data_IF_039098994703
#
_entry.id   IF_039098994703
#
_cell.length_a   1.000
_cell.length_b   1.000
_cell.length_c   1.000
_cell.angle_alpha   90.00
_cell.angle_beta   90.00
_cell.angle_gamma   90.00
#
_symmetry.space_group_name_H-M   'P 1'
#
loop_
_entity.id
_entity.type
_entity.pdbx_description
1 polymer ?
#
# COMPACT_ATOMS: atom_id res chain seq x y z
N UNK A 1 -10.45 63.22 2.55
CA UNK A 1 -10.20 62.45 1.40
C UNK A 1 -9.42 61.06 2.05
N UNK A 2 -10.29 59.59 2.41
CA UNK A 2 -10.20 58.32 3.43
C UNK A 2 -10.00 57.30 1.33
N UNK A 3 -8.62 56.75 1.37
CA UNK A 3 -8.48 55.71 0.50
C UNK A 3 -9.15 54.73 1.09
N UNK A 4 -9.83 53.82 1.20
CA UNK A 4 -10.13 52.68 1.95
C UNK A 4 -9.53 51.52 0.96
N UNK A 5 -8.39 50.84 1.42
CA UNK A 5 -7.78 49.52 1.25
C UNK A 5 -8.65 48.44 1.20
N UNK A 6 -9.05 48.08 0.16
CA UNK A 6 -9.90 46.78 -0.04
C UNK A 6 -9.03 45.52 -0.04
N UNK A 7 -8.17 45.07 1.01
CA UNK A 7 -7.97 43.55 1.48
C UNK A 7 -8.54 42.10 0.85
N UNK A 8 -8.49 42.13 -0.69
CA UNK A 8 -8.69 40.75 -1.25
C UNK A 8 -8.66 39.89 -0.47
N UNK A 9 -8.90 39.16 0.59
CA UNK A 9 -8.69 37.64 1.23
C UNK A 9 -9.24 36.70 0.16
N UNK A 10 -7.78 35.97 -0.69
CA UNK A 10 -8.00 34.96 -1.35
C UNK A 10 -8.29 34.09 -0.63
N UNK A 11 -9.11 33.39 -0.19
CA UNK A 11 -9.23 31.89 0.24
C UNK A 11 -9.36 30.97 -0.22
N UNK A 12 -7.51 30.25 -0.73
CA UNK A 12 -7.56 29.15 -1.01
C UNK A 12 -7.73 28.01 -0.50
N UNK A 13 -9.10 27.48 -0.82
CA UNK A 13 -9.85 26.57 -1.20
C UNK A 13 -9.11 25.07 -1.43
N UNK A 14 -7.94 24.72 -0.72
CA UNK A 14 -7.20 23.72 -1.22
C UNK A 14 -8.29 22.19 -1.58
N UNK A 15 -9.34 21.82 -2.42
CA UNK A 15 -9.76 20.95 -2.95
C UNK A 15 -8.78 19.46 -2.71
N UNK A 16 -8.70 18.65 -1.83
CA UNK A 16 -8.03 17.62 -1.77
C UNK A 16 -8.65 16.73 -2.32
N UNK A 17 -8.02 15.88 -3.43
CA UNK A 17 -8.47 14.93 -4.41
C UNK A 17 -9.83 13.97 -3.07
N UNK A 18 -11.17 13.89 -3.52
CA UNK A 18 -11.45 12.63 -2.76
C UNK A 18 -10.85 11.28 -3.27
N UNK A 19 -10.15 11.24 -2.09
CA UNK A 19 -9.68 9.29 -2.53
C UNK A 19 -10.72 8.11 -2.31
N UNK A 20 -12.01 8.30 -3.50
CA UNK A 20 -12.40 7.35 -3.54
C UNK A 20 -11.88 5.92 -2.10
N UNK A 21 -12.20 5.84 -1.06
CA UNK A 21 -12.00 4.38 -0.51
C UNK A 21 -12.09 3.02 -1.02
N UNK A 22 -11.22 2.73 -0.98
CA UNK A 22 -11.46 0.42 -1.59
C UNK A 22 -12.50 0.23 -0.76
N UNK A 23 -13.52 0.03 -1.42
CA UNK A 23 -14.79 -0.71 -1.36
C UNK A 23 -14.12 -1.98 -0.23
N UNK A 24 -14.60 -1.53 1.11
CA UNK A 24 -14.91 -2.29 2.17
C UNK A 24 -15.50 -3.35 2.68
N UNK A 25 -16.57 -3.68 1.94
CA UNK A 25 -17.79 -4.58 2.15
C UNK A 25 -18.09 -5.38 2.36
N UNK A 26 -16.83 -6.59 1.25
CA UNK A 26 -16.98 -7.80 1.25
C UNK A 26 -15.94 -8.80 1.40
N UNK A 27 -15.90 -9.07 2.03
CA UNK A 27 -14.37 -10.38 2.72
C UNK A 27 -14.43 -11.89 1.64
N UNK A 28 -13.85 -12.04 1.87
CA UNK A 28 -13.06 -13.41 0.85
C UNK A 28 -14.30 -14.49 1.35
N UNK A 29 -14.66 -15.62 0.26
CA UNK A 29 -15.83 -16.01 0.14
C UNK A 29 -14.97 -17.12 1.14
N UNK A 30 -15.02 -17.86 1.77
CA UNK A 30 -15.01 -19.62 2.15
C UNK A 30 -16.00 -20.29 2.38
N UNK A 31 -15.86 -21.45 1.38
CA UNK A 31 -16.74 -22.26 1.32
C UNK A 31 -15.75 -23.89 0.78
N UNK A 32 -16.33 -24.88 1.86
CA UNK A 32 -15.90 -26.46 1.31
C UNK A 32 -14.15 -26.23 1.66
N UNK A 33 -13.24 -25.31 2.31
CA UNK A 33 -12.36 -25.27 2.06
C UNK A 33 -11.91 -24.92 1.25
N UNK A 34 -11.95 -23.81 0.53
CA UNK A 34 -11.67 -23.28 -0.89
C UNK A 34 -12.30 -21.23 -0.40
N UNK A 35 -11.23 -21.24 -0.60
CA UNK A 35 -11.05 -19.10 -0.74
C UNK A 35 -11.24 -18.51 -1.74
N UNK A 36 -12.31 -17.90 -2.31
CA UNK A 36 -12.51 -17.53 -3.26
C UNK A 36 -11.96 -15.98 -2.94
N UNK A 37 -10.70 -15.42 -3.34
CA UNK A 37 -10.07 -13.75 -2.81
C UNK A 37 -10.93 -13.08 -3.48
N UNK A 38 -11.51 -11.52 -2.96
CA UNK A 38 -11.68 -10.25 -2.88
C UNK A 38 -10.95 -9.70 -4.01
N UNK A 39 -11.37 -8.94 -5.12
CA UNK A 39 -10.37 -8.69 -5.74
C UNK A 39 -10.51 -7.29 -5.38
N UNK A 40 -9.42 -6.36 -5.24
CA UNK A 40 -9.49 -4.86 -4.95
C UNK A 40 -8.79 -4.25 -5.87
N UNK A 41 -8.96 -3.39 -6.62
CA UNK A 41 -8.15 -2.39 -7.74
C UNK A 41 -7.98 -1.24 -6.78
N UNK A 42 -6.81 -0.63 -6.47
CA UNK A 42 -6.35 0.18 -6.16
C UNK A 42 -5.34 1.27 -7.14
N UNK A 43 -5.64 2.41 -6.95
CA UNK A 43 -5.71 3.36 -8.68
C UNK A 43 -5.10 5.03 -7.53
N UNK A 44 -4.02 4.86 -6.83
CA UNK A 44 -3.49 6.04 -6.08
C UNK A 44 -2.44 6.43 -7.53
N UNK A 45 -1.86 6.25 -7.18
CA UNK A 45 -0.50 6.39 -8.32
C UNK A 45 -0.47 5.58 -9.69
N UNK A 46 -0.62 4.23 -9.51
CA UNK A 46 -0.68 3.51 -10.85
C UNK A 46 -1.41 2.52 -10.01
N UNK A 47 -2.71 2.03 -10.96
CA UNK A 47 -3.43 0.97 -11.05
C UNK A 47 -2.58 -0.54 -10.90
N UNK A 48 -2.92 -0.86 -9.42
CA UNK A 48 -2.76 -2.06 -9.26
C UNK A 48 -3.82 -3.47 -8.63
N UNK A 49 -3.54 -4.45 -8.90
CA UNK A 49 -4.78 -5.01 -8.46
C UNK A 49 -3.97 -5.67 -6.77
N UNK A 50 -5.03 -6.36 -6.29
CA UNK A 50 -4.71 -6.86 -4.75
C UNK A 50 -5.92 -7.85 -4.72
N UNK A 51 -5.74 -9.11 -4.70
CA UNK A 51 -6.26 -10.28 -4.17
C UNK A 51 -6.30 -10.87 -3.19
N UNK A 52 -7.44 -10.07 -2.28
CA UNK A 52 -7.47 -10.53 -0.98
C UNK A 52 -8.10 -12.00 -0.22
N UNK A 53 -7.31 -12.72 0.26
CA UNK A 53 -8.07 -14.13 0.51
C UNK A 53 -7.92 -14.46 2.21
N UNK A 54 -8.28 -13.09 2.61
CA UNK A 54 -8.12 -12.98 4.25
C UNK A 54 -9.50 -13.41 4.90
N UNK A 55 -9.82 -14.14 5.76
CA UNK A 55 -10.81 -14.62 6.08
C UNK A 55 -11.27 -13.87 7.52
N UNK A 56 -9.89 -13.14 8.39
CA UNK A 56 -10.13 -12.68 9.30
C UNK A 56 -9.44 -11.45 9.84
N UNK A 57 -9.67 -11.24 10.72
CA UNK A 57 -8.25 -9.77 10.64
C UNK A 57 -7.33 -10.18 11.52
N UNK A 58 -7.21 -11.25 11.89
CA UNK A 58 -5.89 -12.16 12.47
C UNK A 58 -4.71 -12.11 12.11
N UNK A 59 -4.69 -12.57 10.32
CA UNK A 59 -4.09 -12.80 9.25
C UNK A 59 -4.60 -12.39 8.38
N UNK A 60 -3.88 -11.70 7.51
CA UNK A 60 -4.12 -11.06 6.02
C UNK A 60 -3.06 -12.35 5.28
N UNK A 61 -3.78 -12.43 3.77
CA UNK A 61 -3.44 -13.01 2.91
C UNK A 61 -3.52 -12.27 1.80
N UNK A 62 -2.73 -11.90 1.09
CA UNK A 62 -2.58 -11.29 -0.37
C UNK A 62 -1.82 -11.48 -1.34
N UNK A 63 -2.84 -11.69 -2.67
CA UNK A 63 -1.72 -11.89 -4.17
C UNK A 63 -1.96 -10.62 -4.57
N UNK A 64 -0.38 -10.12 -4.48
CA UNK A 64 -0.91 -8.39 -5.08
C UNK A 64 -0.27 -8.84 -6.71
N UNK A 65 -0.76 -7.86 -7.75
CA UNK A 65 0.18 -7.84 -8.90
C UNK A 65 0.67 -5.86 -9.14
N UNK A 66 1.38 -5.68 -9.53
CA UNK A 66 1.74 -4.26 -9.47
C UNK A 66 3.11 -4.22 -10.97
N UNK A 67 1.94 -3.23 -11.38
CA UNK A 67 2.75 -2.66 -12.55
C UNK A 67 4.23 -1.99 -12.37
N UNK A 68 4.96 -2.01 -13.82
CA UNK A 68 6.02 -1.00 -14.14
C UNK A 68 5.95 0.64 -13.10
N UNK A 69 6.69 1.12 -12.45
CA UNK A 69 6.66 2.37 -11.92
C UNK A 69 5.61 2.34 -10.46
N UNK A 70 5.58 1.40 -9.97
CA UNK A 70 4.58 1.27 -9.41
C UNK A 70 5.00 1.37 -8.02
N UNK A 71 4.68 2.48 -7.22
CA UNK A 71 5.27 2.93 -6.02
C UNK A 71 4.49 3.15 -4.67
N UNK A 72 4.64 2.89 -3.38
CA UNK A 72 3.65 3.46 -2.56
C UNK A 72 4.13 4.64 -1.76
N UNK A 73 3.40 5.50 -0.55
CA UNK A 73 4.23 6.15 -0.22
C UNK A 73 4.93 5.45 1.11
N UNK A 74 6.21 6.46 2.01
CA UNK A 74 6.25 5.69 2.88
C UNK A 74 5.46 5.46 4.14
N UNK A 75 5.38 4.23 4.47
CA UNK A 75 5.22 3.42 5.60
C UNK A 75 5.01 3.29 6.94
N UNK A 76 4.36 3.20 8.19
CA UNK A 76 5.01 2.04 8.72
C UNK A 76 3.68 1.58 9.56
N UNK A 77 3.61 0.25 9.70
CA UNK A 77 2.63 -0.45 9.72
C UNK A 77 2.62 -1.16 11.40
N UNK A 78 2.00 -1.31 12.11
CA UNK A 78 1.75 -2.09 13.35
C UNK A 78 1.35 -3.55 13.03
N UNK A 79 1.62 -4.16 12.17
CA UNK A 79 1.51 -5.04 11.76
C UNK A 79 2.70 -6.11 10.88
N UNK A 80 3.51 -6.97 10.59
CA UNK A 80 4.56 -7.79 10.78
C UNK A 80 4.11 -8.26 8.81
N UNK A 81 4.74 -7.74 7.89
CA UNK A 81 4.40 -8.36 6.85
C UNK A 81 5.79 -9.30 5.97
N UNK A 82 5.21 -10.66 5.78
CA UNK A 82 5.70 -11.65 4.83
C UNK A 82 5.99 -11.96 3.52
N UNK A 83 6.67 -12.51 2.82
CA UNK A 83 5.87 -12.54 1.20
C UNK A 83 7.50 -13.21 0.80
N UNK A 84 6.44 -13.46 -0.65
CA UNK A 84 7.18 -14.36 -1.51
C UNK A 84 7.50 -13.43 -3.12
N UNK A 85 8.33 -13.06 -3.55
CA UNK A 85 8.05 -12.75 -4.96
C UNK A 85 7.93 -13.85 -5.75
N UNK A 86 7.15 -13.81 -6.72
CA UNK A 86 6.97 -14.85 -7.56
C UNK A 86 7.34 -14.45 -8.59
N UNK A 87 7.16 -13.18 -9.22
CA UNK A 87 7.76 -12.91 -10.62
C UNK A 87 7.97 -11.12 -10.46
N UNK A 88 9.29 -10.74 -11.41
CA UNK A 88 9.35 -9.45 -11.17
C UNK A 88 10.70 -8.85 -10.30
N UNK A 89 10.64 -7.87 -9.43
CA UNK A 89 11.87 -7.66 -8.56
C UNK A 89 11.06 -6.38 -7.82
N UNK A 90 11.39 -6.67 -6.21
CA UNK A 90 10.46 -5.68 -5.13
C UNK A 90 11.09 -5.01 -4.62
N UNK A 91 10.93 -4.13 -4.84
CA UNK A 91 12.23 -2.60 -3.75
C UNK A 91 11.60 -2.59 -3.00
N UNK A 92 12.13 -2.27 -1.77
CA UNK A 92 11.68 -2.10 -0.25
C UNK A 92 13.04 -0.69 0.15
N UNK A 93 12.43 0.26 0.34
CA UNK A 93 13.41 1.50 0.59
C UNK A 93 13.17 1.52 2.44
N UNK A 94 14.24 1.73 2.68
CA UNK A 94 14.29 2.07 4.23
C UNK A 94 15.32 3.34 4.21
N UNK A 95 15.30 4.23 5.43
CA UNK A 95 16.47 5.27 5.63
C UNK A 95 17.63 5.16 5.16
N UNK A 96 18.08 4.09 5.18
CA UNK A 96 19.86 3.45 5.36
C UNK A 96 19.82 3.22 3.90
N UNK A 97 18.88 3.21 3.11
CA UNK A 97 19.27 2.35 1.29
C UNK A 97 17.95 1.53 0.62
N UNK A 98 18.30 1.06 -0.21
CA UNK A 98 16.94 0.35 -0.79
C UNK A 98 17.66 -1.14 -0.92
N UNK A 99 16.34 -2.44 -0.96
CA UNK A 99 16.84 -3.71 -0.37
C UNK A 99 16.16 -4.04 -2.00
N UNK A 100 16.45 -4.89 -2.99
CA UNK A 100 15.62 -5.34 -3.94
C UNK A 100 15.63 -7.09 -3.74
N UNK A 101 14.15 -7.29 -3.92
CA UNK A 101 14.38 -8.70 -3.71
C UNK A 101 13.79 -8.96 -4.92
N UNK A 102 14.61 -10.21 -5.52
CA UNK A 102 14.01 -11.13 -6.92
C UNK A 102 13.10 -12.20 -7.04
N UNK A 103 12.22 -12.77 -7.68
CA UNK A 103 11.63 -13.46 -7.71
C UNK A 103 12.44 -14.90 -7.20
N UNK A 104 11.50 -15.69 -6.19
CA UNK A 104 11.64 -16.66 -5.75
C UNK A 104 12.68 -16.52 -4.54
N UNK A 105 12.50 -15.29 -3.89
CA UNK A 105 13.41 -14.87 -2.67
C UNK A 105 11.77 -14.83 -1.68
N UNK A 106 12.17 -14.81 -0.40
CA UNK A 106 11.29 -13.99 0.18
C UNK A 106 11.52 -12.82 1.20
N UNK A 107 10.59 -12.26 1.63
CA UNK A 107 10.96 -10.79 2.52
C UNK A 107 10.48 -11.19 3.37
N UNK A 108 10.80 -10.07 4.85
CA UNK A 108 10.03 -9.82 6.07
C UNK A 108 10.30 -8.65 6.02
N UNK A 109 9.19 -7.56 6.17
CA UNK A 109 9.53 -6.65 6.93
C UNK A 109 8.39 -6.37 8.41
N UNK A 110 9.23 -6.64 9.71
CA UNK A 110 8.77 -6.14 10.72
C UNK A 110 7.99 -5.43 11.47
N UNK A 111 7.19 -5.24 12.03
CA UNK A 111 5.94 -4.56 12.34
C UNK A 111 6.88 -2.85 12.76
N UNK A 112 6.38 -2.13 13.04
CA UNK A 112 6.79 -0.41 13.16
C UNK A 112 7.77 -0.48 12.38
N UNK A 113 8.53 -1.06 11.37
CA UNK A 113 9.45 -0.44 10.56
C UNK A 113 8.91 0.45 9.54
N UNK A 114 9.95 1.62 9.22
CA UNK A 114 9.45 2.99 8.15
C UNK A 114 10.08 2.46 6.94
N UNK A 115 9.04 1.62 6.01
CA UNK A 115 9.57 1.51 4.55
C UNK A 115 8.39 2.14 3.59
N UNK A 116 9.49 1.84 2.52
CA UNK A 116 8.77 2.39 1.00
C UNK A 116 8.23 1.43 0.44
N UNK A 117 7.71 0.66 -0.15
CA UNK A 117 7.40 -0.72 -1.24
C UNK A 117 7.12 -0.11 -2.79
N UNK A 118 7.90 -0.35 -3.61
CA UNK A 118 7.84 -0.03 -4.62
C UNK A 118 8.06 -1.62 -5.74
N UNK A 119 7.95 -1.90 -7.33
CA UNK A 119 8.05 -2.24 -8.27
C UNK A 119 9.64 -1.75 -8.62
N UNK A 120 10.66 -2.38 -8.54
CA UNK A 120 11.85 -2.14 -9.10
C UNK A 120 12.70 -2.71 -9.89
N UNK A 121 11.71 -3.63 -10.70
CA UNK A 121 12.00 -3.97 -11.85
C UNK A 121 11.29 -3.23 -13.23
N UNK A 122 11.65 -4.70 -14.49
CA UNK A 122 11.16 -3.61 -15.79
C UNK A 122 9.63 -4.39 -15.97
N UNK A 123 9.70 -5.32 -15.08
CA UNK A 123 8.18 -6.44 -15.70
C UNK A 123 7.18 -6.03 -14.48
N UNK A 124 5.74 -6.54 -14.70
CA UNK A 124 4.85 -6.65 -13.15
C UNK A 124 5.37 -7.11 -12.71
N UNK A 125 5.62 -7.02 -11.22
CA UNK A 125 5.90 -7.70 -10.05
C UNK A 125 4.59 -8.18 -9.44
N UNK A 126 4.81 -9.84 -9.39
CA UNK A 126 3.96 -10.37 -8.42
C UNK A 126 4.46 -10.61 -6.96
N UNK A 127 3.40 -11.09 -5.80
CA UNK A 127 3.97 -11.56 -4.86
C UNK A 127 2.65 -11.93 -4.09
N UNK A 128 3.44 -12.53 -3.32
CA UNK A 128 2.30 -13.33 -2.54
C UNK A 128 2.77 -12.91 -0.83
N UNK A 129 1.51 -12.38 0.40
CA UNK A 129 2.12 -11.60 1.20
C UNK A 129 1.01 -12.12 2.65
N UNK A 130 1.80 -12.40 3.36
CA UNK A 130 1.26 -12.54 4.67
C UNK A 130 1.13 -11.08 5.71
N UNK A 131 -0.08 -10.75 5.97
CA UNK A 131 0.09 -9.24 7.42
C UNK A 131 -0.77 -10.27 8.35
N UNK A 132 0.52 -10.03 9.80
CA UNK A 132 -0.11 -10.36 10.84
C UNK A 132 0.10 -9.07 12.54
N UNK A 133 -1.14 -8.88 12.63
CA UNK A 133 -2.31 -9.10 12.38
C UNK A 133 -2.73 -8.68 10.88
N UNK A 134 -3.72 -8.79 10.04
CA UNK A 134 -4.11 -8.61 8.85
C UNK A 134 -4.37 -6.64 8.54
N UNK A 135 -4.21 -6.78 7.63
CA UNK A 135 -4.62 -4.79 7.18
C UNK A 135 -5.90 -4.65 7.84
N UNK A 136 -5.30 -3.22 8.86
CA UNK A 136 -6.40 -2.31 9.05
C UNK A 136 -5.92 -1.22 8.75
N UNK A 137 -6.08 0.00 8.20
CA UNK A 137 -6.13 1.41 8.11
C UNK A 137 -5.47 1.83 8.98
N UNK A 138 -6.28 1.69 9.91
CA UNK A 138 -6.03 2.12 11.39
C UNK A 138 -4.62 1.87 12.22
N UNK A 139 -3.85 0.74 11.88
CA UNK A 139 -2.92 0.43 11.97
C UNK A 139 -1.41 0.37 10.91
N UNK A 140 -1.23 1.65 10.08
CA UNK A 140 -0.91 2.02 9.29
C UNK A 140 -0.75 3.65 9.39
N UNK A 141 0.77 4.12 9.47
CA UNK A 141 0.72 5.96 9.19
C UNK A 141 1.48 5.48 7.80
N UNK A 142 1.30 6.97 7.46
CA UNK A 142 1.69 7.48 6.02
C UNK A 142 2.71 8.48 6.50
N UNK A 143 3.48 8.57 5.52
CA UNK A 143 4.23 9.91 5.42
C UNK A 143 4.80 10.61 4.19
N UNK A 144 5.07 11.47 4.25
CA UNK A 144 5.81 12.30 2.73
C UNK A 144 6.95 11.20 2.04
N UNK A 145 8.15 11.61 3.36
CA UNK A 145 9.63 11.34 3.56
C UNK A 145 9.59 10.18 4.55
N UNK A 146 11.23 9.99 4.46
CA UNK A 146 11.80 9.34 5.54
C UNK A 146 12.18 10.04 6.95
N UNK A 147 12.27 11.61 6.70
CA UNK A 147 12.86 12.19 7.81
C UNK A 147 11.61 13.22 8.51
N UNK A 148 10.39 12.63 8.49
CA UNK A 148 9.58 13.45 9.06
C UNK A 148 8.69 12.44 10.36
#
# INVERSE_FOLDING_TARGET
MNRILLILLIIFTCCRPNQKEPNTGEKAIYNDYVVTPKKIIINDNIKRYLFDYSISDEIGLNKMHAPVGWTEPVIKAKFEIRGIVLSGILGLEFKEGVKKIPSSKGFLIPNNTKVRIFNAGSEELVLVEVLRPGYQKKLVTFFEEFNN
#
